data_IF_802720018277
#
_entry.id   IF_802720018277
#
_cell.length_a   1.000
_cell.length_b   1.000
_cell.length_c   1.000
_cell.angle_alpha   90.00
_cell.angle_beta   90.00
_cell.angle_gamma   90.00
#
_symmetry.space_group_name_H-M   'P 1'
#
loop_
_entity.id
_entity.type
_entity.pdbx_description
1 polymer ?
#
# COMPACT_ATOMS: atom_id res chain seq x y z
N UNK A 1 12.66 -16.80 1.89
CA UNK A 1 13.71 -16.40 1.31
C UNK A 1 13.72 -15.57 0.87
N UNK A 2 14.03 -14.40 1.84
CA UNK A 2 14.01 -12.97 0.88
C UNK A 2 14.98 -12.74 -0.13
N UNK A 3 15.30 -12.55 -1.24
CA UNK A 3 16.28 -12.44 -1.94
C UNK A 3 16.08 -10.96 -2.43
N UNK A 4 17.13 -9.90 -1.82
CA UNK A 4 17.36 -8.36 -1.75
C UNK A 4 17.40 -8.36 -3.32
N UNK A 5 17.26 -7.90 -4.20
CA UNK A 5 17.58 -7.40 -5.29
C UNK A 5 18.65 -6.06 -5.10
N UNK A 6 19.73 -5.88 -5.43
CA UNK A 6 20.36 -4.21 -5.87
C UNK A 6 20.52 -3.76 -7.42
N UNK A 7 19.98 -2.55 -7.50
CA UNK A 7 20.39 -1.98 -8.78
C UNK A 7 22.15 -2.06 -9.79
N UNK A 8 22.48 -1.78 -9.93
CA UNK A 8 23.42 -1.20 -11.01
C UNK A 8 23.93 0.23 -10.23
N UNK A 9 23.38 0.71 -9.79
CA UNK A 9 22.87 2.01 -8.99
C UNK A 9 23.45 2.15 -7.09
N UNK A 10 23.25 0.58 -7.02
CA UNK A 10 22.55 0.62 -5.64
C UNK A 10 21.13 0.63 -4.70
N UNK A 11 20.32 0.72 -5.63
CA UNK A 11 19.02 0.98 -4.91
C UNK A 11 18.18 -0.46 -5.13
N UNK A 12 17.93 -0.69 -3.70
CA UNK A 12 17.91 -2.00 -3.08
C UNK A 12 15.91 -2.18 -3.19
N UNK A 13 15.78 -2.87 -4.13
CA UNK A 13 14.51 -3.82 -4.32
C UNK A 13 14.72 -4.85 -3.28
N UNK A 14 13.66 -4.23 -1.60
CA UNK A 14 13.74 -5.00 -0.72
C UNK A 14 12.98 -6.26 -0.83
N UNK A 15 12.35 -6.37 -1.51
CA UNK A 15 11.22 -7.57 -1.99
C UNK A 15 10.17 -7.40 -3.08
N UNK A 16 9.89 -8.45 -3.73
CA UNK A 16 9.05 -8.23 -4.57
C UNK A 16 8.08 -9.83 -4.97
N UNK A 17 6.77 -9.92 -5.71
CA UNK A 17 6.27 -11.10 -5.24
C UNK A 17 5.27 -10.60 -6.91
N UNK A 18 4.38 -11.81 -7.14
CA UNK A 18 3.66 -12.09 -7.99
C UNK A 18 4.89 -12.46 -9.99
N UNK A 19 6.07 -13.02 -9.33
CA UNK A 19 7.28 -12.74 -10.22
C UNK A 19 6.37 -13.52 -11.49
N UNK A 20 7.01 -13.35 -12.83
CA UNK A 20 6.57 -13.83 -14.09
C UNK A 20 8.16 -13.32 -15.01
N UNK A 21 8.10 -14.12 -15.93
CA UNK A 21 9.02 -14.01 -17.03
C UNK A 21 8.34 -13.03 -17.98
N UNK A 22 8.63 -12.37 -19.08
CA UNK A 22 8.12 -11.59 -20.25
C UNK A 22 9.04 -11.37 -20.95
N UNK A 23 8.92 -11.00 -22.67
CA UNK A 23 10.11 -10.98 -23.35
C UNK A 23 9.68 -9.21 -23.52
N UNK A 24 10.63 -8.15 -23.49
CA UNK A 24 10.94 -6.90 -23.60
C UNK A 24 10.67 -6.34 -25.04
N UNK A 25 9.59 -5.61 -25.79
CA UNK A 25 9.82 -4.92 -27.24
C UNK A 25 11.36 -4.04 -27.39
N UNK A 26 11.48 -3.54 -25.97
CA UNK A 26 12.19 -2.37 -25.93
C UNK A 26 13.25 -2.44 -24.92
N UNK A 27 14.09 -1.63 -24.60
CA UNK A 27 15.62 -1.88 -23.54
C UNK A 27 15.06 -1.69 -22.70
N UNK A 28 15.17 -1.88 -21.43
CA UNK A 28 14.39 -1.60 -20.17
C UNK A 28 15.47 -1.81 -19.16
N UNK A 29 15.14 -0.74 -18.19
CA UNK A 29 15.89 -0.46 -16.73
C UNK A 29 14.91 -1.38 -15.54
N UNK A 30 15.94 -1.68 -14.90
CA UNK A 30 14.89 -2.37 -13.25
C UNK A 30 14.30 -1.14 -12.42
N UNK A 31 13.05 -1.17 -12.18
CA UNK A 31 11.74 -0.18 -11.52
C UNK A 31 11.38 0.47 -12.68
N UNK A 32 11.38 0.29 -13.82
CA UNK A 32 10.70 0.61 -14.74
C UNK A 32 9.04 -0.05 -14.92
N UNK A 33 7.77 0.57 -15.04
CA UNK A 33 6.89 0.00 -14.86
C UNK A 33 6.23 -0.32 -16.46
N UNK A 34 5.80 -1.68 -16.90
CA UNK A 34 5.40 -2.23 -18.28
C UNK A 34 4.12 -2.62 -18.17
N UNK A 35 3.25 -2.47 -19.10
CA UNK A 35 2.32 -2.75 -19.60
C UNK A 35 2.68 -3.43 -20.75
N UNK A 36 1.52 -5.18 -21.22
CA UNK A 36 1.10 -5.83 -21.74
C UNK A 36 1.04 -4.97 -23.29
N UNK A 37 1.72 -5.74 -24.44
CA UNK A 37 1.31 -4.95 -25.89
C UNK A 37 0.28 -5.81 -26.11
N UNK A 38 -0.65 -5.26 -26.42
CA UNK A 38 -2.34 -5.85 -26.59
C UNK A 38 -2.18 -5.81 -28.10
N UNK A 39 -0.98 -5.31 -28.89
CA UNK A 39 -1.86 -5.73 -30.38
C UNK A 39 -1.05 -7.13 -30.87
N UNK A 40 -0.62 -7.86 -30.72
CA UNK A 40 -0.05 -8.90 -31.12
C UNK A 40 -0.31 -10.35 -30.18
N UNK A 41 -1.17 -10.14 -29.22
CA UNK A 41 -1.48 -11.51 -28.51
C UNK A 41 0.13 -11.85 -27.73
N UNK A 42 1.04 -11.61 -27.86
CA UNK A 42 2.45 -11.83 -27.57
C UNK A 42 3.00 -11.93 -25.91
N UNK A 43 3.64 -12.50 -25.67
CA UNK A 43 4.32 -12.57 -24.04
C UNK A 43 4.85 -11.88 -23.87
N UNK A 44 5.04 -10.27 -24.62
CA UNK A 44 5.49 -9.13 -24.74
C UNK A 44 5.34 -8.30 -23.97
N UNK A 45 6.11 -7.25 -23.29
CA UNK A 45 6.25 -5.99 -22.57
C UNK A 45 6.49 -4.87 -23.10
N UNK A 46 5.75 -3.63 -22.75
CA UNK A 46 6.73 -2.56 -23.41
C UNK A 46 6.37 -1.28 -21.87
N UNK A 47 6.83 -0.28 -22.16
CA UNK A 47 6.92 0.64 -21.73
C UNK A 47 5.21 0.59 -21.22
N UNK A 48 4.87 1.42 -19.83
CA UNK A 48 3.23 1.81 -19.67
C UNK A 48 3.75 2.95 -19.89
N UNK A 49 2.34 3.81 -20.37
CA UNK A 49 2.23 5.07 -20.39
C UNK A 49 1.21 5.82 -19.93
N UNK A 50 1.21 7.27 -20.01
CA UNK A 50 -0.02 7.78 -19.79
C UNK A 50 -1.41 7.90 -20.81
N UNK A 51 -1.51 6.57 -21.51
CA UNK A 51 -2.65 6.58 -22.39
C UNK A 51 -3.28 5.29 -21.48
N UNK A 52 -4.64 5.52 -21.65
CA UNK A 52 -5.69 4.43 -21.20
C UNK A 52 -5.33 3.18 -21.53
N UNK A 53 -4.52 2.88 -22.85
CA UNK A 53 -4.17 1.75 -23.53
C UNK A 53 -2.69 0.72 -23.20
N UNK A 54 -2.44 1.61 -21.95
CA UNK A 54 -0.54 0.75 -21.57
C UNK A 54 -0.78 1.03 -20.03
N UNK A 55 -1.71 0.47 -19.44
CA UNK A 55 -1.73 1.02 -18.03
C UNK A 55 -0.44 0.02 -17.58
N UNK A 56 0.55 0.38 -16.42
CA UNK A 56 1.55 -0.40 -15.64
C UNK A 56 0.90 -1.85 -14.91
N UNK A 57 1.41 -2.73 -15.44
CA UNK A 57 0.83 -4.29 -15.59
C UNK A 57 1.96 -5.05 -14.32
N UNK A 58 3.42 -4.66 -14.83
CA UNK A 58 4.43 -5.46 -14.18
C UNK A 58 5.08 -3.83 -13.86
N UNK A 59 6.73 -4.36 -12.98
CA UNK A 59 7.82 -3.50 -12.87
C UNK A 59 9.21 -4.77 -13.13
N UNK A 60 9.76 -3.81 -14.22
CA UNK A 60 10.80 -4.63 -14.26
C UNK A 60 12.23 -5.04 -12.90
N UNK A 61 12.80 -6.25 -12.76
CA UNK A 61 13.09 -6.62 -11.55
C UNK A 61 14.98 -6.41 -12.21
N UNK A 62 15.14 -6.33 -13.20
CA UNK A 62 16.68 -6.27 -13.97
C UNK A 62 16.78 -5.86 -15.10
N UNK A 63 17.67 -5.34 -15.72
CA UNK A 63 18.13 -4.54 -16.86
C UNK A 63 17.50 -5.65 -17.91
N UNK A 64 17.07 -5.14 -19.55
CA UNK A 64 17.14 -6.19 -20.32
C UNK A 64 17.09 -4.81 -22.19
N UNK A 65 17.54 -6.13 -22.08
CA UNK A 65 17.60 -5.02 -24.18
C UNK A 65 15.97 -5.54 -24.85
N UNK A 66 15.82 -4.95 -26.16
CA UNK A 66 14.93 -5.51 -26.85
C UNK A 66 15.33 -7.10 -26.94
N UNK A 67 14.02 -7.60 -27.04
CA UNK A 67 13.64 -9.33 -27.49
C UNK A 67 14.24 -10.14 -26.42
N UNK A 68 14.95 -9.40 -25.33
CA UNK A 68 15.35 -10.15 -24.12
C UNK A 68 14.17 -10.52 -23.13
N UNK A 69 14.34 -11.69 -22.77
CA UNK A 69 13.24 -11.97 -21.88
C UNK A 69 13.70 -11.68 -19.85
N UNK A 70 13.09 -11.17 -19.27
CA UNK A 70 13.56 -10.46 -17.80
C UNK A 70 12.27 -10.71 -16.92
N UNK A 71 12.96 -10.90 -15.74
CA UNK A 71 12.52 -11.51 -14.53
C UNK A 71 11.29 -9.76 -14.26
N UNK A 72 9.82 -10.13 -14.49
CA UNK A 72 9.15 -8.89 -14.01
C UNK A 72 8.28 -9.47 -12.58
N UNK A 73 7.76 -8.26 -12.13
CA UNK A 73 6.66 -8.23 -10.72
C UNK A 73 5.82 -7.81 -10.85
N UNK A 74 4.64 -8.04 -10.24
CA UNK A 74 3.49 -7.25 -10.04
C UNK A 74 3.63 -5.83 -8.58
N UNK A 75 4.09 -6.46 -8.11
CA UNK A 75 4.18 -5.47 -7.01
C UNK A 75 6.36 -5.90 -6.31
N UNK A 76 6.39 -4.78 -5.28
CA UNK A 76 7.67 -4.32 -5.40
C UNK A 76 8.18 -3.24 -4.22
N UNK A 77 8.44 -3.89 -3.36
CA UNK A 77 8.99 -2.80 -2.17
C UNK A 77 10.36 -2.06 -2.04
N UNK A 78 10.46 -0.89 -2.69
CA UNK A 78 12.21 0.40 -3.36
C UNK A 78 11.97 0.74 -2.07
N UNK A 79 13.55 0.38 -1.72
CA UNK A 79 13.97 1.58 -1.32
C UNK A 79 15.17 2.49 -1.63
N UNK A 80 15.80 3.85 -1.05
CA UNK A 80 16.19 4.62 -1.85
C UNK A 80 17.43 4.11 -1.67
N UNK A 81 18.48 4.17 -2.54
CA UNK A 81 19.98 3.91 -1.92
C UNK A 81 20.42 5.05 -0.46
N UNK A 82 21.29 4.10 -0.35
CA UNK A 82 22.06 4.75 0.63
C UNK A 82 23.50 5.34 -0.04
N UNK A 83 23.05 6.97 0.15
CA UNK A 83 24.43 7.31 -1.02
C UNK A 83 25.50 7.53 0.17
N UNK A 84 27.34 6.42 0.15
CA UNK A 84 28.39 7.14 0.67
C UNK A 84 28.95 8.36 -0.21
N UNK A 85 29.05 9.72 0.74
CA UNK A 85 29.45 11.17 0.17
C UNK A 85 30.84 10.69 0.68
N UNK A 86 31.80 10.49 -0.77
CA UNK A 86 33.19 11.18 -0.67
C UNK A 86 34.20 10.05 0.87
N UNK A 87 35.06 10.28 0.54
CA UNK A 87 36.41 10.39 1.23
C UNK A 87 36.42 9.96 2.74
N UNK A 88 35.32 10.79 3.90
CA UNK A 88 35.17 11.00 4.94
C UNK A 88 34.07 10.13 5.39
N UNK A 89 33.44 9.10 5.06
CA UNK A 89 32.73 8.02 5.24
C UNK A 89 31.43 8.73 5.84
N UNK A 90 30.76 9.85 5.79
CA UNK A 90 29.61 10.26 6.06
C UNK A 90 28.41 9.47 5.32
N UNK A 91 27.71 8.59 5.40
CA UNK A 91 26.17 8.19 4.85
C UNK A 91 25.26 9.36 4.76
N UNK A 92 24.69 9.57 3.71
CA UNK A 92 23.43 10.29 3.17
C UNK A 92 22.83 9.75 2.94
N UNK A 93 21.82 9.77 3.41
CA UNK A 93 20.44 8.47 3.12
C UNK A 93 20.02 9.34 2.28
N UNK A 94 19.50 9.14 0.99
CA UNK A 94 18.48 9.12 0.01
C UNK A 94 17.25 9.19 0.30
N UNK A 95 16.43 10.03 -0.10
CA UNK A 95 14.55 9.59 0.19
C UNK A 95 14.07 10.22 -1.14
N UNK A 96 12.75 9.70 -1.42
CA UNK A 96 12.15 9.22 -2.39
C UNK A 96 11.49 10.52 -2.37
N UNK A 97 10.77 11.16 -1.40
CA UNK A 97 9.65 11.77 -0.54
C UNK A 97 10.99 13.09 -0.06
N UNK A 98 9.94 14.77 0.01
CA UNK A 98 10.43 15.86 0.98
C UNK A 98 10.60 15.55 2.56
N UNK A 99 10.93 16.52 3.01
CA UNK A 99 10.48 16.20 4.84
C UNK A 99 8.75 16.23 4.72
N UNK A 100 7.86 17.15 3.97
CA UNK A 100 6.59 17.61 4.32
C UNK A 100 6.14 16.18 3.68
N UNK A 101 6.51 15.53 2.88
CA UNK A 101 5.81 13.98 2.13
C UNK A 101 5.18 13.33 3.29
N UNK A 102 3.90 13.15 2.97
CA UNK A 102 2.90 12.28 4.06
C UNK A 102 3.31 10.71 3.82
N UNK A 103 3.51 9.79 4.65
CA UNK A 103 2.95 8.63 4.96
C UNK A 103 1.49 8.33 4.07
N UNK A 104 1.70 7.50 2.89
CA UNK A 104 0.39 6.78 2.49
C UNK A 104 0.37 8.15 1.11
N UNK A 105 1.19 8.95 0.95
CA UNK A 105 1.09 9.50 -0.45
C UNK A 105 1.51 8.74 -2.13
N UNK A 106 0.68 9.24 -2.63
CA UNK A 106 0.60 8.55 -4.25
C UNK A 106 1.78 8.56 -5.01
N UNK A 107 1.68 7.46 -5.18
CA UNK A 107 2.82 7.25 -6.69
C UNK A 107 2.14 6.70 -7.93
N UNK A 108 1.88 8.05 -8.92
CA UNK A 108 1.85 7.96 -10.44
C UNK A 108 2.32 7.17 -11.41
N UNK A 109 1.53 6.70 -12.02
CA UNK A 109 2.40 6.53 -13.87
C UNK A 109 3.17 7.75 -14.35
N UNK A 110 4.18 8.03 -14.70
CA UNK A 110 4.71 8.60 -15.33
C UNK A 110 5.17 8.63 -16.85
N UNK A 111 5.78 9.54 -17.93
CA UNK A 111 6.09 9.40 -18.87
C UNK A 111 6.88 8.08 -19.23
N UNK A 112 6.44 7.39 -20.43
CA UNK A 112 7.88 6.29 -20.29
C UNK A 112 8.03 5.20 -19.21
N UNK A 113 6.98 4.75 -18.91
CA UNK A 113 6.85 3.92 -17.99
C UNK A 113 7.55 4.37 -16.25
N UNK A 114 7.96 5.49 -15.98
CA UNK A 114 8.79 6.28 -14.90
C UNK A 114 7.60 6.37 -14.02
N UNK A 115 7.99 6.28 -12.57
CA UNK A 115 6.84 6.54 -11.23
C UNK A 115 7.26 7.82 -11.14
N UNK A 116 6.08 8.84 -11.28
CA UNK A 116 6.09 10.11 -10.70
C UNK A 116 5.05 10.20 -9.46
N UNK A 117 5.85 11.51 -8.82
CA UNK A 117 4.91 12.05 -7.50
C UNK A 117 3.55 12.87 -8.09
N UNK A 118 3.59 13.33 -9.48
CA UNK A 118 2.40 14.10 -9.66
C UNK A 118 1.60 13.54 -11.10
N UNK A 119 0.43 13.70 -10.65
CA UNK A 119 -0.48 13.32 -11.31
C UNK A 119 -0.84 13.37 -12.66
N UNK A 120 -0.65 12.42 -13.77
CA UNK A 120 -1.03 12.56 -15.11
C UNK A 120 -2.26 12.68 -15.34
N UNK A 121 -1.74 13.97 -16.84
CA UNK A 121 -3.04 14.68 -17.06
C UNK A 121 -4.14 13.75 -17.59
N UNK A 122 -3.85 12.86 -18.72
CA UNK A 122 -4.36 11.81 -19.63
C UNK A 122 -5.31 10.51 -18.79
N UNK A 123 -3.94 10.06 -18.07
CA UNK A 123 -4.05 8.65 -17.34
C UNK A 123 -3.74 8.97 -15.68
N UNK A 124 -4.43 8.57 -15.10
CA UNK A 124 -4.50 8.84 -13.94
C UNK A 124 -4.18 7.53 -13.03
N UNK A 125 -3.56 6.81 -13.25
CA UNK A 125 -2.99 5.34 -12.53
C UNK A 125 -2.13 5.58 -10.99
N UNK A 126 -3.02 4.95 -9.80
CA UNK A 126 -1.43 4.79 -9.05
C UNK A 126 -1.10 3.68 -9.05
N UNK A 127 0.56 3.51 -9.11
CA UNK A 127 1.30 2.56 -9.27
C UNK A 127 1.80 1.88 -7.81
N UNK A 128 1.68 2.92 -6.96
CA UNK A 128 1.96 2.47 -5.68
C UNK A 128 2.02 3.82 -4.27
N UNK A 129 2.40 3.62 -3.54
CA UNK A 129 2.78 4.67 -2.53
C UNK A 129 3.97 4.35 -1.48
N UNK A 130 4.24 6.18 -0.52
CA UNK A 130 4.85 6.22 0.06
C UNK A 130 4.81 5.50 1.40
N UNK A 131 5.85 4.73 1.58
CA UNK A 131 5.68 3.56 2.86
C UNK A 131 6.64 4.07 3.95
N UNK A 132 7.58 5.23 3.60
CA UNK A 132 8.47 5.78 4.71
C UNK A 132 9.32 6.64 3.29
N UNK A 133 9.98 7.91 3.70
CA UNK A 133 10.65 8.65 3.08
C UNK A 133 11.63 8.38 2.30
N UNK A 134 12.31 7.39 2.63
CA UNK A 134 12.90 6.34 1.58
C UNK A 134 12.41 5.39 1.08
N UNK A 135 10.79 4.83 1.43
CA UNK A 135 10.44 3.75 0.57
C UNK A 135 9.07 3.77 -0.32
N UNK A 136 9.16 3.10 -1.03
CA UNK A 136 7.66 2.96 -1.93
C UNK A 136 6.98 1.31 -1.65
N UNK A 137 5.95 1.44 -1.42
CA UNK A 137 5.40 -0.01 -2.05
C UNK A 137 4.67 0.18 -3.33
N UNK A 138 5.10 -0.45 -4.43
CA UNK A 138 4.24 -0.58 -5.88
C UNK A 138 3.42 -1.62 -5.73
N UNK A 139 2.09 -1.58 -5.99
CA UNK A 139 1.01 -2.06 -5.85
C UNK A 139 0.10 -1.91 -6.96
N UNK A 140 0.41 -2.41 -7.98
CA UNK A 140 -0.31 -2.65 -9.39
C UNK A 140 -1.56 -3.05 -9.37
N UNK A 141 -2.36 -2.27 -9.68
CA UNK A 141 -3.39 -3.04 -9.66
C UNK A 141 -3.78 -3.55 -11.37
N UNK A 142 -4.62 -4.59 -11.35
CA UNK A 142 -5.11 -5.23 -12.60
C UNK A 142 -5.72 -4.21 -12.92
N UNK A 143 -5.55 -4.19 -14.87
CA UNK A 143 -6.39 -3.69 -15.31
C UNK A 143 -7.56 -4.26 -15.37
N UNK A 144 -8.38 -4.29 -14.46
CA UNK A 144 -10.16 -4.56 -14.59
C UNK A 144 -10.82 -2.92 -14.28
N UNK A 145 -11.04 -2.27 -14.96
CA UNK A 145 -11.83 -1.32 -15.34
C UNK A 145 -12.55 -0.17 -13.84
N UNK A 146 -11.93 -0.47 -12.59
CA UNK A 146 -12.57 -0.12 -11.31
C UNK A 146 -11.23 0.66 -11.18
N UNK A 147 -12.04 1.81 -10.81
CA UNK A 147 -11.22 3.15 -10.30
C UNK A 147 -11.27 2.73 -8.76
N UNK A 148 -10.42 2.46 -8.41
CA UNK A 148 -10.30 2.85 -6.80
C UNK A 148 -10.49 4.06 -6.48
N UNK A 149 -11.64 4.78 -6.36
CA UNK A 149 -11.82 6.26 -5.93
C UNK A 149 -11.58 5.60 -4.25
N UNK A 150 -10.51 6.20 -3.27
CA UNK A 150 -10.24 6.47 -2.27
C UNK A 150 -10.81 7.81 -1.99
N UNK A 151 -11.49 8.10 -1.77
CA UNK A 151 -12.35 9.19 -1.28
C UNK A 151 -12.06 9.13 0.19
N UNK A 152 -11.41 10.28 1.48
CA UNK A 152 -11.10 10.68 2.02
C UNK A 152 -12.14 11.61 2.42
N UNK A 153 -13.39 11.23 2.39
CA UNK A 153 -14.44 12.64 2.68
C UNK A 153 -14.62 12.48 4.62
N UNK A 154 -14.35 13.03 4.87
CA UNK A 154 -14.51 14.20 6.07
C UNK A 154 -14.55 12.86 7.66
N UNK A 155 -13.62 12.36 7.99
CA UNK A 155 -13.80 11.33 9.23
C UNK A 155 -14.26 12.45 10.32
N UNK A 156 -15.10 12.63 10.76
CA UNK A 156 -15.23 13.37 12.04
C UNK A 156 -15.01 12.25 13.24
N UNK A 157 -14.20 13.04 14.33
CA UNK A 157 -13.56 11.47 15.33
C UNK A 157 -14.34 10.65 15.89
N UNK A 158 -15.79 10.86 15.74
CA UNK A 158 -16.74 9.81 16.25
C UNK A 158 -17.54 8.45 15.83
N UNK A 159 -17.62 8.73 14.46
CA UNK A 159 -18.25 8.25 13.67
C UNK A 159 -17.18 6.72 13.34
N UNK A 160 -17.95 5.65 13.45
CA UNK A 160 -16.89 4.06 13.10
C UNK A 160 -16.02 4.36 11.37
N UNK A 161 -14.60 4.13 11.33
CA UNK A 161 -13.89 3.98 10.21
C UNK A 161 -14.95 3.07 9.28
N UNK A 162 -15.38 3.77 8.07
CA UNK A 162 -16.26 3.24 7.21
C UNK A 162 -15.49 3.14 5.75
N UNK A 163 -14.35 2.15 5.78
CA UNK A 163 -13.89 2.00 4.21
C UNK A 163 -15.29 1.90 3.28
N UNK A 164 -15.66 3.01 2.59
CA UNK A 164 -16.47 2.53 1.93
C UNK A 164 -16.05 1.26 0.13
N UNK A 165 -15.50 0.76 -0.02
CA UNK A 165 -15.26 -0.14 -1.58
C UNK A 165 -16.45 -0.17 -2.74
N UNK A 166 -16.40 0.97 -3.00
CA UNK A 166 -17.25 0.49 -4.28
C UNK A 166 -16.29 -0.08 -5.77
N UNK A 167 -16.92 -1.25 -6.04
CA UNK A 167 -16.69 -1.83 -6.92
C UNK A 167 -17.43 -1.15 -8.05
N UNK A 168 -16.39 -0.75 -9.31
CA UNK A 168 -17.04 0.06 -10.66
C UNK A 168 -17.55 -1.17 -11.27
N UNK A 169 -17.16 -2.10 -11.46
CA UNK A 169 -17.96 -3.19 -12.68
C UNK A 169 -19.28 -3.78 -12.41
N UNK A 170 -20.00 -3.25 -13.43
CA UNK A 170 -21.26 -3.48 -13.23
C UNK A 170 -21.50 -4.80 -13.60
N UNK A 171 -22.42 -5.38 -13.00
CA UNK A 171 -22.57 -7.35 -12.63
C UNK A 171 -21.86 -8.03 -12.12
N UNK A 172 -22.35 -7.93 -11.09
CA UNK A 172 -22.95 -8.81 -9.84
C UNK A 172 -22.40 -8.37 -8.60
N UNK A 173 -24.24 -8.50 -8.10
CA UNK A 173 -24.49 -7.99 -6.48
C UNK A 173 -23.26 -7.77 -5.40
N UNK A 174 -23.54 -6.27 -5.02
CA UNK A 174 -23.13 -5.42 -4.11
C UNK A 174 -22.62 -6.61 -2.97
N UNK A 175 -21.43 -6.33 -2.84
CA UNK A 175 -20.87 -7.21 -1.23
C UNK A 175 -20.04 -6.17 -0.73
N UNK A 176 -21.40 -5.55 0.28
CA UNK A 176 -21.32 -4.67 1.33
C UNK A 176 -20.52 -5.57 2.39
N UNK A 177 -18.92 -6.18 2.32
CA UNK A 177 -18.38 -6.84 3.72
C UNK A 177 -18.22 -5.82 4.44
N UNK A 178 -18.76 -4.85 5.33
CA UNK A 178 -18.60 -3.99 6.32
C UNK A 178 -17.71 -5.37 7.60
N UNK A 179 -16.46 -4.75 7.59
CA UNK A 179 -15.40 -4.97 8.22
C UNK A 179 -15.72 -4.55 10.15
N UNK A 180 -16.36 -5.46 10.83
CA UNK A 180 -16.59 -4.90 12.00
C UNK A 180 -15.63 -4.85 12.89
N UNK A 181 -14.99 -4.10 12.99
CA UNK A 181 -14.04 -4.00 14.11
C UNK A 181 -14.44 -3.83 15.64
N UNK A 182 -14.46 -4.77 16.01
CA UNK A 182 -15.49 -5.02 17.68
C UNK A 182 -14.15 -4.10 18.44
N UNK A 183 -14.41 -2.58 18.55
CA UNK A 183 -14.03 -2.43 19.62
C UNK A 183 -14.82 -2.52 20.78
N UNK A 184 -13.54 -3.78 21.92
CA UNK A 184 -14.02 -4.01 22.48
C UNK A 184 -14.00 -3.00 23.58
N UNK A 185 -15.40 -2.56 23.91
CA UNK A 185 -16.14 -2.25 25.40
C UNK A 185 -16.02 -2.78 26.44
N UNK A 186 -14.47 -2.77 27.18
CA UNK A 186 -14.19 -3.86 28.22
C UNK A 186 -15.37 -3.32 29.56
N UNK A 187 -16.84 -3.80 28.89
CA UNK A 187 -17.84 -3.95 30.14
C UNK A 187 -16.88 -3.90 31.47
N UNK A 188 -17.04 -2.91 32.24
CA UNK A 188 -16.17 -3.28 34.00
C UNK A 188 -17.53 -3.74 34.53
N UNK A 189 -18.14 -4.90 35.28
CA UNK A 189 -19.10 -5.37 35.84
C UNK A 189 -18.58 -4.67 37.08
N UNK A 190 -19.30 -4.27 37.97
CA UNK A 190 -18.86 -4.54 39.69
C UNK A 190 -19.49 -5.49 39.75
N UNK A 191 -19.23 -7.05 40.42
CA UNK A 191 -19.51 -8.30 40.87
C UNK A 191 -19.07 -8.02 42.32
N UNK A 192 -20.80 -8.23 42.97
CA UNK A 192 -21.03 -8.30 44.20
C UNK A 192 -20.76 -9.60 44.69
N UNK A 193 -20.13 -10.32 45.37
CA UNK A 193 -20.45 -11.35 45.83
C UNK A 193 -20.59 -11.61 47.13
N UNK A 194 -21.21 -12.63 47.44
CA UNK A 194 -21.97 -12.78 49.10
C UNK A 194 -20.76 -13.55 50.08
N UNK A 195 -19.55 -13.80 49.44
CA UNK A 195 -18.58 -14.75 50.33
C UNK A 195 -17.14 -13.52 50.94
N UNK A 196 -16.92 -13.60 52.10
CA UNK A 196 -16.34 -13.27 52.94
C UNK A 196 -15.42 -13.84 53.34
N UNK A 197 -14.18 -14.18 52.02
CA UNK A 197 -12.54 -14.83 52.27
C UNK A 197 -11.73 -14.41 51.48
N UNK A 198 -12.13 -12.77 51.29
CA UNK A 198 -10.99 -12.27 50.27
C UNK A 198 -9.93 -11.36 51.32
N UNK A 199 -9.02 -11.32 51.36
CA UNK A 199 -8.07 -10.93 52.51
C UNK A 199 -7.54 -9.47 52.23
N UNK A 200 -8.56 -9.22 50.92
CA UNK A 200 -8.16 -7.53 50.69
C UNK A 200 -9.88 -7.00 50.27
N UNK A 201 -10.76 -7.46 50.94
CA UNK A 201 -11.87 -6.51 50.92
C UNK A 201 -12.29 -4.64 51.09
N UNK A 202 -12.82 -4.42 50.36
CA UNK A 202 -13.25 -3.18 50.12
C UNK A 202 -14.32 -2.85 50.46
N UNK A 203 -14.79 -3.15 51.80
CA UNK A 203 -16.26 -2.87 52.06
C UNK A 203 -16.98 -1.94 51.78
N UNK A 204 -18.00 -1.63 50.98
CA UNK A 204 -18.62 -0.16 50.94
C UNK A 204 -19.67 -0.69 51.72
N UNK A 205 -20.15 0.03 52.67
CA UNK A 205 -21.00 0.60 53.74
C UNK A 205 -21.74 1.27 52.89
N UNK A 206 -23.56 0.64 52.77
CA UNK A 206 -24.39 1.21 52.32
C UNK A 206 -24.69 2.59 53.27
N UNK A 207 -25.05 3.65 52.68
CA UNK A 207 -25.71 4.87 53.57
C UNK A 207 -24.95 6.04 53.47
N UNK A 208 -23.79 5.69 53.29
CA UNK A 208 -22.49 6.97 52.52
C UNK A 208 -22.57 6.98 51.03
N UNK A 209 -23.26 7.66 50.36
CA UNK A 209 -23.52 7.94 49.18
C UNK A 209 -23.37 7.30 48.14
N UNK A 210 -23.92 5.84 48.38
CA UNK A 210 -24.29 4.53 46.90
C UNK A 210 -25.27 4.55 47.50
N UNK A 211 -25.86 5.29 45.80
CA UNK A 211 -27.17 4.89 45.82
C UNK A 211 -27.58 3.66 44.90
N UNK A 212 -28.19 2.30 44.92
CA UNK A 212 -28.69 1.53 43.92
C UNK A 212 -30.26 1.88 43.81
N UNK A 213 -30.18 1.73 42.20
CA UNK A 213 -31.78 1.61 41.69
C UNK A 213 -32.10 0.75 40.74
N UNK A 214 -32.66 -0.67 41.14
CA UNK A 214 -33.30 -1.32 40.50
C UNK A 214 -34.33 -1.06 39.74
N UNK A 215 -34.80 -2.06 38.72
CA UNK A 215 -35.67 -1.73 38.21
C UNK A 215 -37.61 -2.34 38.19
N UNK A 216 -37.17 -3.06 39.29
CA UNK A 216 -37.86 -4.06 39.71
C UNK A 216 -37.77 -5.00 38.63
#
# INVERSE_FOLDING_TARGET
>A
MAITYTDRNAKVILQSSGRFKAVMLEAVKEGDLLSWYVTDASSAMQFADQSDSQAADGIACENGAAGETIRVAKHALVKAPDTPVGAAGVVTQTYFGASTDFLGEKVYLGESGKPSSTQGTTFRQVVGRLVARDKILFELAPTVGGVITETLAGATANDAWKLNITDATTNSSGYTRALYINTSVDAQYLVLQSHLTLTDERVFTAGTALTGTDSG
#
